data_IF_761786413823
#
_entry.id   IF_761786413823
#
_cell.length_a   1.000
_cell.length_b   1.000
_cell.length_c   1.000
_cell.angle_alpha   90.00
_cell.angle_beta   90.00
_cell.angle_gamma   90.00
#
_symmetry.space_group_name_H-M   'P 1'
#
loop_
_entity.id
_entity.type
_entity.pdbx_description
1 polymer ?
#
# COMPACT_ATOMS: atom_id res chain seq x y z
N UNK A 1 -0.63 -24.68 30.49
CA UNK A 1 0.59 -25.11 31.37
C UNK A 1 -0.13 -26.01 31.85
N UNK A 2 0.74 -27.72 32.19
CA UNK A 2 -0.04 -28.43 33.24
C UNK A 2 0.73 -28.41 34.31
N UNK A 3 1.83 -27.78 35.04
CA UNK A 3 2.23 -27.56 36.13
C UNK A 3 1.39 -27.34 36.88
N UNK A 4 1.75 -27.16 38.34
CA UNK A 4 0.89 -26.33 39.35
C UNK A 4 0.20 -25.09 39.26
N UNK A 5 -0.87 -25.02 39.12
CA UNK A 5 -1.40 -24.00 39.55
C UNK A 5 -0.83 -22.53 40.05
N UNK A 6 -1.65 -21.78 39.93
CA UNK A 6 -1.39 -20.51 41.45
C UNK A 6 -2.73 -19.45 41.14
N UNK A 7 -2.77 -18.99 42.27
CA UNK A 7 -4.02 -18.31 42.38
C UNK A 7 -3.80 -16.93 41.68
N UNK A 8 -4.99 -16.70 40.91
CA UNK A 8 -4.76 -15.45 39.91
C UNK A 8 -5.22 -14.58 41.00
N UNK A 9 -5.74 -14.30 41.84
CA UNK A 9 -5.89 -13.26 42.51
C UNK A 9 -5.15 -12.76 43.60
N UNK A 10 -3.64 -13.59 44.18
CA UNK A 10 -2.57 -13.52 44.65
C UNK A 10 -1.36 -12.86 43.64
N UNK A 11 -1.92 -13.11 41.71
CA UNK A 11 -1.09 -11.93 41.13
C UNK A 11 -1.22 -11.08 41.42
N UNK A 12 -2.39 -10.36 41.31
CA UNK A 12 -2.65 -8.35 41.75
C UNK A 12 -2.23 -7.86 42.97
N UNK A 13 -2.21 -9.26 43.87
CA UNK A 13 -2.11 -8.98 45.62
C UNK A 13 -0.25 -8.83 46.00
N UNK A 14 0.62 -8.97 44.97
CA UNK A 14 1.76 -8.95 45.57
C UNK A 14 2.58 -7.75 44.69
N UNK A 15 3.34 -7.08 45.41
CA UNK A 15 4.40 -5.86 45.07
C UNK A 15 5.56 -6.36 44.24
N UNK A 16 5.68 -7.63 43.81
CA UNK A 16 6.41 -7.94 42.70
C UNK A 16 5.80 -7.85 41.42
N UNK A 17 6.18 -7.46 40.46
CA UNK A 17 6.30 -7.14 38.98
C UNK A 17 6.05 -8.17 38.40
N UNK A 18 5.09 -9.12 38.11
CA UNK A 18 5.06 -10.02 36.56
C UNK A 18 5.05 -9.62 35.85
N UNK A 19 6.20 -9.07 35.39
CA UNK A 19 6.50 -8.54 34.22
C UNK A 19 5.86 -9.08 32.97
N UNK A 20 5.48 -10.39 32.43
CA UNK A 20 5.32 -10.94 31.29
C UNK A 20 3.74 -10.82 31.30
N UNK A 21 2.87 -10.94 32.65
CA UNK A 21 1.28 -11.01 32.81
C UNK A 21 0.97 -9.45 32.36
N UNK A 22 1.76 -9.12 33.20
CA UNK A 22 1.30 -7.02 33.40
C UNK A 22 1.24 -6.65 31.76
N UNK A 23 2.30 -6.94 31.52
CA UNK A 23 2.73 -6.70 29.76
C UNK A 23 1.55 -7.01 29.04
N UNK A 24 1.19 -8.34 29.26
CA UNK A 24 0.03 -8.93 28.06
C UNK A 24 -1.27 -8.28 28.32
N UNK A 25 -1.53 -8.15 29.95
CA UNK A 25 -3.06 -7.76 30.20
C UNK A 25 -3.16 -6.07 29.29
N UNK A 26 -2.01 -5.14 29.68
CA UNK A 26 -1.80 -3.48 28.96
C UNK A 26 -1.59 -3.83 27.71
N UNK A 27 -0.85 -4.84 27.18
CA UNK A 27 -1.46 -5.05 25.11
C UNK A 27 -2.73 -5.33 24.98
N UNK A 28 -3.28 -6.08 25.48
CA UNK A 28 -5.00 -6.41 25.21
C UNK A 28 -5.60 -5.56 25.58
N UNK A 29 -5.32 -4.68 26.53
CA UNK A 29 -6.56 -3.20 26.88
C UNK A 29 -5.94 -2.56 25.65
N UNK A 30 -5.15 -2.57 25.09
CA UNK A 30 -4.59 -1.73 24.47
C UNK A 30 -5.46 -1.73 22.59
N UNK A 31 -5.97 -2.73 22.89
CA UNK A 31 -6.55 -3.02 21.45
C UNK A 31 -8.30 -3.77 22.19
N UNK A 32 -8.44 -3.30 22.82
CA UNK A 32 -9.93 -3.04 23.39
C UNK A 32 -10.19 -5.15 23.99
N UNK A 33 -9.16 -5.43 23.91
CA UNK A 33 -9.25 -6.68 24.37
C UNK A 33 -9.44 -7.28 26.02
N UNK A 34 -9.69 -8.18 26.37
CA UNK A 34 -10.02 -8.53 27.64
C UNK A 34 -8.97 -9.92 27.40
N UNK A 35 -8.28 -10.20 28.61
CA UNK A 35 -7.42 -10.92 29.25
C UNK A 35 -7.66 -11.70 30.71
N UNK A 36 -8.16 -12.82 30.42
CA UNK A 36 -8.50 -13.98 31.17
C UNK A 36 -7.23 -14.78 31.84
N UNK A 37 -6.82 -15.08 32.97
CA UNK A 37 -6.31 -16.14 34.01
C UNK A 37 -7.45 -17.45 34.36
N UNK A 38 -7.02 -18.61 34.01
CA UNK A 38 -8.05 -19.43 34.37
C UNK A 38 -6.92 -20.68 35.10
N UNK A 39 -6.64 -20.61 36.82
CA UNK A 39 -5.74 -21.28 37.11
C UNK A 39 -6.53 -22.50 37.83
N UNK A 40 -6.26 -23.67 38.44
CA UNK A 40 -6.81 -24.87 39.24
C UNK A 40 -5.28 -25.11 39.67
N UNK A 41 -4.57 -25.40 41.00
CA UNK A 41 -4.34 -26.69 41.80
C UNK A 41 -3.74 -28.05 41.03
N UNK A 42 -5.21 -28.57 39.93
CA UNK A 42 -5.20 -29.65 39.61
C UNK A 42 -5.07 -30.03 38.28
N UNK A 43 -5.20 -28.79 37.87
CA UNK A 43 -5.48 -28.16 36.41
C UNK A 43 -4.31 -27.27 35.32
N UNK A 44 -3.83 -27.35 36.00
CA UNK A 44 -2.81 -26.45 35.40
C UNK A 44 -3.37 -24.53 35.52
N UNK A 45 -2.34 -23.91 34.86
CA UNK A 45 -3.11 -22.31 33.90
C UNK A 45 -2.52 -22.23 32.70
N UNK A 46 -4.00 -21.52 32.83
CA UNK A 46 -4.31 -21.03 31.30
C UNK A 46 -4.35 -19.48 31.00
N UNK A 47 -4.21 -18.94 30.18
CA UNK A 47 -4.28 -17.67 30.22
C UNK A 47 -4.76 -17.66 28.78
N UNK A 48 -5.79 -16.79 28.64
CA UNK A 48 -7.03 -16.86 27.62
C UNK A 48 -6.72 -15.00 27.48
N UNK A 49 -6.33 -14.63 26.11
CA UNK A 49 -6.46 -13.52 25.78
C UNK A 49 -7.73 -13.08 24.64
N UNK A 50 -8.83 -12.47 24.83
CA UNK A 50 -9.42 -12.04 24.22
C UNK A 50 -9.34 -10.63 23.41
N UNK A 51 -8.79 -10.88 22.48
CA UNK A 51 -8.34 -9.57 21.26
C UNK A 51 -10.15 -9.34 20.26
N UNK A 52 -10.63 -8.08 20.84
CA UNK A 52 -11.98 -7.95 19.78
C UNK A 52 -11.25 -8.13 18.53
N UNK A 53 -11.69 -9.08 18.23
CA UNK A 53 -11.93 -9.69 16.37
C UNK A 53 -12.66 -7.99 15.91
N UNK A 54 -12.32 -6.91 16.06
CA UNK A 54 -12.55 -5.76 15.33
C UNK A 54 -12.68 -6.13 13.89
N UNK A 55 -13.21 -6.76 13.10
CA UNK A 55 -12.93 -7.10 11.82
C UNK A 55 -14.06 -5.82 10.92
N UNK A 56 -14.49 -4.81 11.68
CA UNK A 56 -14.20 -3.40 11.02
C UNK A 56 -13.29 -2.36 10.50
N UNK A 57 -12.27 -3.27 10.73
CA UNK A 57 -11.19 -2.35 9.94
C UNK A 57 -10.14 -3.63 9.28
N UNK A 58 -11.47 -4.70 8.73
CA UNK A 58 -11.01 -5.35 7.16
C UNK A 58 -11.61 -3.51 6.86
N UNK A 59 -10.41 -3.06 6.28
CA UNK A 59 -10.59 -2.33 4.69
C UNK A 59 -11.01 -3.70 4.05
N UNK A 60 -12.63 -3.30 3.55
CA UNK A 60 -13.05 -3.90 2.61
C UNK A 60 -12.71 -3.32 1.32
N UNK A 61 -11.31 -3.92 0.58
CA UNK A 61 -10.68 -3.67 -0.42
C UNK A 61 -13.12 -4.39 -1.23
N UNK A 62 -12.79 -3.26 -2.07
CA UNK A 62 -14.24 -4.23 -3.27
C UNK A 62 -13.83 -5.46 -3.75
N UNK A 63 -14.52 -6.67 -3.19
CA UNK A 63 -14.69 -7.73 -3.38
C UNK A 63 -14.46 -8.12 -5.20
N UNK A 64 -13.30 -7.91 -5.79
CA UNK A 64 -13.21 -8.58 -7.14
C UNK A 64 -13.14 -7.29 -7.98
N UNK A 65 -11.98 -6.18 -7.40
CA UNK A 65 -10.93 -4.89 -8.01
C UNK A 65 -10.83 -6.18 -9.08
N UNK A 66 -10.56 -5.57 -10.53
CA UNK A 66 -9.54 -6.75 -11.69
C UNK A 66 -8.62 -5.58 -11.62
N UNK A 67 -7.49 -6.19 -11.10
CA UNK A 67 -6.04 -5.61 -11.74
C UNK A 67 -5.20 -6.11 -12.80
N UNK A 68 -4.56 -5.17 -13.28
CA UNK A 68 -3.32 -5.52 -13.88
C UNK A 68 -2.07 -5.23 -13.76
N UNK A 69 -1.35 -5.71 -13.43
CA UNK A 69 0.02 -6.00 -13.14
C UNK A 69 0.73 -5.58 -14.03
N UNK A 70 2.04 -4.55 -14.28
CA UNK A 70 2.91 -4.04 -15.48
C UNK A 70 3.80 -3.85 -14.74
N UNK A 71 4.91 -4.99 -14.73
CA UNK A 71 6.63 -4.97 -14.18
C UNK A 71 7.38 -5.77 -15.54
N UNK A 72 8.30 -5.51 -15.16
CA UNK A 72 9.47 -6.39 -16.05
C UNK A 72 10.08 -7.28 -15.23
N UNK A 73 9.95 -7.20 -13.46
CA UNK A 73 10.43 -8.05 -12.99
C UNK A 73 9.19 -9.39 -12.52
N UNK A 74 9.92 -10.81 -13.01
CA UNK A 74 8.53 -11.30 -13.03
C UNK A 74 8.19 -11.80 -11.36
N UNK A 75 9.60 -11.54 -10.80
CA UNK A 75 9.41 -12.23 -9.23
C UNK A 75 8.47 -11.18 -8.39
N UNK A 76 8.54 -9.94 -8.80
CA UNK A 76 7.65 -8.65 -7.87
C UNK A 76 6.30 -9.09 -8.78
N UNK A 77 5.78 -9.31 -10.05
CA UNK A 77 4.72 -9.61 -10.28
C UNK A 77 4.00 -10.82 -9.63
N UNK A 78 4.97 -11.73 -9.34
CA UNK A 78 4.57 -13.19 -8.46
C UNK A 78 4.25 -13.00 -7.36
N UNK A 79 5.00 -11.98 -6.62
CA UNK A 79 4.35 -11.91 -5.01
C UNK A 79 3.51 -10.88 -4.85
N UNK A 80 2.92 -9.37 -5.97
CA UNK A 80 1.97 -9.12 -5.76
C UNK A 80 0.91 -9.79 -5.76
N UNK A 81 0.97 -10.26 -7.06
CA UNK A 81 -0.23 -11.18 -7.46
C UNK A 81 -0.83 -12.13 -6.21
N UNK A 82 -0.03 -12.56 -5.60
CA UNK A 82 -0.57 -13.42 -4.52
C UNK A 82 -0.79 -12.72 -3.09
N UNK A 83 -0.01 -11.62 -2.97
CA UNK A 83 -0.69 -10.19 -1.60
C UNK A 83 -1.91 -9.61 -1.85
N UNK A 84 -2.06 -8.78 -3.64
CA UNK A 84 -3.69 -8.79 -3.89
C UNK A 84 -4.47 -10.05 -3.73
N UNK A 85 -4.69 -11.39 -4.19
CA UNK A 85 -4.84 -12.04 -4.20
C UNK A 85 -5.55 -12.48 -2.50
N UNK A 86 -4.60 -12.45 -2.02
CA UNK A 86 -5.08 -12.50 -0.05
C UNK A 86 -5.91 -11.40 0.22
N UNK A 87 -6.07 -10.09 -0.31
CA UNK A 87 -7.29 -8.85 -0.16
C UNK A 87 -7.59 -9.45 -0.41
N UNK A 88 -8.13 -9.69 -1.67
CA UNK A 88 -9.49 -10.72 -2.50
C UNK A 88 -9.90 -9.47 -4.04
N UNK A 89 -8.36 -8.97 -4.19
CA UNK A 89 -8.70 -8.12 -5.54
C UNK A 89 -8.11 -9.58 -6.78
N UNK A 90 -8.54 -9.10 -8.15
CA UNK A 90 -8.55 -10.25 -9.20
C UNK A 90 -7.62 -10.10 -9.99
N UNK A 91 -6.50 -10.45 -10.36
CA UNK A 91 -5.01 -9.78 -10.87
C UNK A 91 -6.09 -10.64 -12.30
N UNK A 92 -5.97 -9.67 -13.23
CA UNK A 92 -6.65 -10.44 -14.70
C UNK A 92 -5.82 -10.25 -15.49
N UNK A 93 -4.37 -10.06 -16.00
CA UNK A 93 -3.26 -10.03 -16.54
C UNK A 93 -2.16 -9.40 -15.90
N UNK A 94 -1.04 -9.72 -17.03
CA UNK A 94 0.25 -9.19 -16.79
C UNK A 94 0.99 -9.17 -17.87
N UNK A 95 1.96 -7.82 -17.89
CA UNK A 95 2.17 -7.21 -19.34
C UNK A 95 4.17 -6.80 -18.00
N UNK A 96 4.73 -6.68 -19.13
CA UNK A 96 6.53 -6.54 -19.22
C UNK A 96 6.92 -5.45 -19.32
N UNK A 97 5.79 -4.74 -20.26
CA UNK A 97 6.09 -3.18 -20.47
C UNK A 97 4.86 -2.56 -21.25
N UNK A 98 4.94 -1.10 -21.07
CA UNK A 98 4.08 -0.15 -21.78
C UNK A 98 3.01 -0.65 -23.07
N UNK A 99 3.78 -1.01 -24.04
CA UNK A 99 3.24 -1.69 -24.86
C UNK A 99 2.37 -2.85 -25.03
N UNK A 100 2.87 -3.79 -24.15
CA UNK A 100 1.89 -5.13 -23.79
C UNK A 100 0.83 -4.52 -22.71
N UNK A 101 1.15 -3.63 -22.21
CA UNK A 101 0.26 -2.95 -21.05
C UNK A 101 -0.93 -1.85 -21.47
N UNK A 102 -1.00 -1.62 -23.02
CA UNK A 102 -1.63 -0.79 -23.93
C UNK A 102 -2.69 -1.83 -24.08
N UNK A 103 -2.08 -2.92 -25.00
CA UNK A 103 -2.85 -4.50 -25.61
C UNK A 103 -3.87 -4.54 -24.79
N UNK A 104 -3.00 -5.31 -23.31
CA UNK A 104 -3.85 -5.92 -22.08
C UNK A 104 -4.96 -4.74 -21.31
N UNK A 105 -4.81 -3.50 -21.38
CA UNK A 105 -5.70 -2.51 -20.85
C UNK A 105 -6.97 -2.44 -21.81
N UNK A 106 -6.77 -2.46 -23.20
CA UNK A 106 -7.28 -2.35 -23.86
C UNK A 106 -8.32 -4.02 -23.79
N UNK A 107 -8.21 -4.82 -23.89
CA UNK A 107 -8.59 -6.21 -24.37
C UNK A 107 -8.93 -6.95 -23.17
N UNK A 108 -8.97 -6.17 -21.86
CA UNK A 108 -9.30 -6.56 -20.39
C UNK A 108 -9.88 -5.61 -19.41
N UNK A 109 -9.81 -4.51 -20.07
CA UNK A 109 -10.92 -3.50 -19.29
C UNK A 109 -10.47 -3.35 -17.57
N UNK A 110 -8.88 -3.36 -17.26
CA UNK A 110 -9.27 -3.51 -15.14
C UNK A 110 -9.56 -2.18 -14.96
N UNK A 111 -10.14 -2.05 -13.65
CA UNK A 111 -10.36 -0.83 -12.49
C UNK A 111 -9.43 -0.28 -12.48
N UNK A 112 -8.14 -1.33 -12.04
CA UNK A 112 -7.14 -0.35 -11.66
C UNK A 112 -5.53 -0.91 -12.49
N UNK A 113 -4.90 -0.04 -12.70
CA UNK A 113 -2.98 -0.77 -13.41
C UNK A 113 -2.34 -0.37 -12.31
N UNK A 114 -1.40 -1.50 -11.82
CA UNK A 114 -0.37 -1.11 -10.94
C UNK A 114 1.01 -0.70 -11.89
N UNK A 115 1.38 -0.22 -12.47
CA UNK A 115 2.21 0.42 -13.19
C UNK A 115 3.93 0.61 -12.74
N UNK A 116 4.89 -0.41 -13.32
CA UNK A 116 6.29 0.24 -12.85
C UNK A 116 6.76 1.26 -14.05
N UNK A 117 7.43 2.00 -13.34
CA UNK A 117 7.90 3.30 -13.92
C UNK A 117 8.53 3.38 -15.02
N UNK A 118 10.15 1.77 -14.71
CA UNK A 118 11.26 1.78 -15.81
C UNK A 118 11.15 0.50 -16.05
N UNK A 119 11.02 0.37 -17.33
CA UNK A 119 10.24 -1.15 -18.14
C UNK A 119 11.12 -0.71 -19.66
N UNK A 120 11.38 -1.83 -20.52
CA UNK A 120 11.79 -1.87 -22.04
C UNK A 120 11.04 -1.20 -22.84
N UNK A 121 11.02 -1.21 -23.86
CA UNK A 121 10.64 -0.69 -25.26
C UNK A 121 9.46 0.73 -24.92
N UNK A 122 8.92 0.47 -23.74
CA UNK A 122 7.90 1.85 -23.68
C UNK A 122 7.55 1.67 -21.78
N UNK A 123 8.39 2.92 -21.82
CA UNK A 123 8.33 3.63 -19.76
C UNK A 123 6.61 3.65 -19.48
N UNK A 124 6.62 3.45 -17.96
CA UNK A 124 5.38 3.23 -17.42
C UNK A 124 4.33 4.87 -17.84
N UNK A 125 5.46 5.78 -17.38
CA UNK A 125 4.79 7.27 -17.80
C UNK A 125 4.26 7.32 -18.80
N UNK A 126 5.08 6.87 -20.10
CA UNK A 126 4.71 6.90 -21.78
C UNK A 126 2.92 5.96 -21.59
N UNK A 127 3.28 4.97 -21.17
CA UNK A 127 2.33 3.60 -21.15
C UNK A 127 1.33 4.77 -20.60
N UNK A 128 1.24 5.25 -19.52
CA UNK A 128 0.12 5.67 -18.59
C UNK A 128 -0.43 7.10 -19.32
N UNK A 129 0.02 7.77 -20.21
CA UNK A 129 -0.33 8.66 -21.12
C UNK A 129 -1.44 8.11 -22.52
N UNK A 130 -0.75 6.96 -23.17
CA UNK A 130 -1.32 6.64 -23.83
C UNK A 130 -2.77 5.54 -23.57
N UNK A 131 -2.70 5.00 -22.58
CA UNK A 131 -3.75 4.05 -22.05
C UNK A 131 -4.56 5.67 -21.61
N UNK A 132 -4.43 6.35 -20.81
CA UNK A 132 -5.54 7.42 -20.39
C UNK A 132 -5.91 8.23 -21.35
N UNK A 133 -5.95 8.69 -22.15
CA UNK A 133 -5.63 9.01 -24.12
C UNK A 133 -7.16 7.99 -24.69
N UNK A 134 -6.95 6.47 -24.10
CA UNK A 134 -8.01 5.90 -24.75
C UNK A 134 -9.08 5.54 -23.67
N UNK A 135 -8.74 5.28 -22.58
CA UNK A 135 -9.25 4.74 -21.22
C UNK A 135 -9.35 5.69 -19.98
N UNK A 136 -9.49 6.74 -19.79
CA UNK A 136 -9.58 7.10 -19.00
C UNK A 136 -10.19 7.08 -17.61
N UNK A 137 -10.83 6.27 -17.77
CA UNK A 137 -11.45 5.67 -16.51
C UNK A 137 -10.84 4.69 -15.36
N UNK A 138 -9.96 3.88 -16.66
CA UNK A 138 -8.81 3.07 -15.79
C UNK A 138 -7.97 3.80 -14.88
N UNK A 139 -7.43 3.20 -13.42
CA UNK A 139 -6.91 4.02 -12.59
C UNK A 139 -5.72 3.73 -12.71
N UNK A 140 -4.70 4.26 -12.70
CA UNK A 140 -3.28 3.82 -12.70
C UNK A 140 -2.21 4.37 -11.46
N UNK A 141 -1.90 3.48 -11.00
CA UNK A 141 -0.66 3.55 -9.51
C UNK A 141 0.57 3.19 -9.98
N UNK A 142 1.01 4.47 -9.92
CA UNK A 142 2.51 3.65 -10.75
C UNK A 142 3.45 3.26 -8.96
N UNK A 143 4.11 2.60 -9.62
CA UNK A 143 4.89 2.39 -8.70
C UNK A 143 6.76 2.17 -9.02
N UNK A 144 7.71 2.58 -7.85
CA UNK A 144 8.92 2.81 -8.34
C UNK A 144 9.84 2.55 -6.84
N UNK A 145 10.93 2.10 -7.57
CA UNK A 145 12.02 1.80 -6.90
C UNK A 145 12.89 3.00 -5.52
N UNK A 146 12.57 4.33 -6.76
CA UNK A 146 12.89 5.61 -6.06
C UNK A 146 11.93 6.82 -6.68
N UNK A 147 12.82 7.66 -5.73
CA UNK A 147 11.21 9.04 -5.56
C UNK A 147 12.14 9.99 -6.70
N UNK A 148 11.92 10.17 -7.69
CA UNK A 148 13.35 11.20 -8.84
C UNK A 148 11.48 12.42 -9.06
N UNK A 149 12.17 13.28 -8.62
CA UNK A 149 11.02 14.44 -8.71
C UNK A 149 10.60 14.48 -9.83
N UNK A 150 11.59 14.41 -11.17
CA UNK A 150 11.01 15.31 -12.69
C UNK A 150 10.17 13.82 -12.81
N UNK A 151 10.20 12.39 -13.01
CA UNK A 151 9.69 11.71 -13.43
C UNK A 151 8.15 11.76 -12.71
N UNK A 152 8.25 11.75 -11.26
CA UNK A 152 6.78 11.87 -10.71
C UNK A 152 6.19 13.24 -11.21
N UNK A 153 6.54 14.14 -11.60
CA UNK A 153 5.80 15.36 -12.01
C UNK A 153 5.12 15.02 -13.39
N UNK A 154 6.22 14.12 -14.45
CA UNK A 154 5.32 13.62 -15.84
C UNK A 154 4.24 12.39 -15.43
N UNK A 155 4.42 12.00 -14.29
CA UNK A 155 3.95 10.41 -14.03
C UNK A 155 2.75 11.66 -14.08
N UNK A 156 2.14 12.01 -13.03
CA UNK A 156 0.99 12.68 -12.44
C UNK A 156 0.24 13.70 -14.10
N UNK A 157 0.93 14.38 -14.68
CA UNK A 157 0.73 14.98 -15.58
C UNK A 157 0.13 13.99 -17.36
N UNK A 158 0.87 12.78 -17.32
CA UNK A 158 0.29 11.47 -17.93
C UNK A 158 -1.05 10.90 -17.44
N UNK A 159 -1.39 11.91 -16.27
CA UNK A 159 -3.09 11.20 -15.91
C UNK A 159 -3.19 10.28 -14.68
N UNK A 160 -1.74 9.71 -14.25
CA UNK A 160 -2.08 8.98 -12.87
C UNK A 160 -2.48 9.06 -12.09
N UNK A 161 -3.74 7.86 -10.82
CA UNK A 161 -4.33 8.16 -10.46
C UNK A 161 -3.49 8.45 -8.53
N UNK A 162 -2.21 7.37 -9.02
CA UNK A 162 -1.39 7.82 -7.69
C UNK A 162 -0.57 7.33 -7.55
N UNK A 163 1.14 7.16 -6.81
CA UNK A 163 2.26 7.04 -6.82
C UNK A 163 2.64 6.00 -5.68
N UNK A 164 3.32 5.40 -5.76
CA UNK A 164 3.71 4.72 -4.82
C UNK A 164 5.36 4.12 -4.65
N UNK A 165 6.08 3.74 -3.88
CA UNK A 165 7.20 2.94 -3.61
C UNK A 165 6.95 1.57 -3.38
N UNK A 166 7.91 0.74 -4.43
CA UNK A 166 7.99 -0.44 -4.13
C UNK A 166 7.97 -0.66 -2.64
N UNK A 167 9.08 0.03 -1.91
CA UNK A 167 9.15 -0.25 -0.43
C UNK A 167 8.14 -0.20 0.70
N UNK A 168 6.66 0.09 0.46
CA UNK A 168 5.93 0.70 1.27
C UNK A 168 5.58 -0.47 1.89
N UNK A 169 4.88 -0.82 3.18
CA UNK A 169 4.67 -2.04 3.81
C UNK A 169 3.54 -2.09 3.57
N UNK A 170 3.09 -3.42 3.56
CA UNK A 170 1.78 -4.19 2.51
C UNK A 170 0.22 -3.96 3.47
N UNK A 171 0.56 -3.04 4.63
CA UNK A 171 -0.55 -2.11 5.40
C UNK A 171 -0.95 -1.24 4.23
N UNK A 172 0.48 -0.66 4.51
CA UNK A 172 -0.04 1.07 3.66
C UNK A 172 0.01 1.10 2.24
N UNK A 173 0.51 -0.08 1.39
CA UNK A 173 0.22 -0.32 0.26
C UNK A 173 -1.49 -0.11 -0.23
N UNK A 174 -2.31 -1.72 0.25
CA UNK A 174 -3.44 -1.54 0.56
C UNK A 174 -4.63 -0.32 1.01
N UNK A 175 -4.01 0.59 1.68
CA UNK A 175 -4.57 1.65 2.64
C UNK A 175 -4.16 2.72 1.37
N UNK A 176 -3.18 2.66 1.02
CA UNK A 176 -3.38 3.60 -0.31
C UNK A 176 -4.21 3.31 -1.48
N UNK A 177 -3.83 2.16 -1.68
CA UNK A 177 -4.71 1.53 -3.58
C UNK A 177 -6.74 1.85 -3.17
N UNK A 178 -7.13 1.80 -1.84
CA UNK A 178 -8.40 1.43 -1.64
C UNK A 178 -8.42 3.64 -1.45
N UNK A 179 -7.66 4.46 -1.44
CA UNK A 179 -7.99 5.77 -1.77
C UNK A 179 -7.68 5.95 -3.20
N UNK A 180 -6.73 5.37 -3.83
CA UNK A 180 -6.90 5.60 -5.16
C UNK A 180 -8.43 4.92 -6.20
N UNK A 181 -8.75 4.40 -5.06
CA UNK A 181 -10.24 3.32 -5.53
C UNK A 181 -11.00 4.46 -5.43
N UNK A 182 -10.93 5.04 -4.45
CA UNK A 182 -12.10 6.47 -3.81
C UNK A 182 -12.00 7.38 -4.83
N UNK A 183 -11.24 7.12 -5.88
CA UNK A 183 -11.16 8.78 -6.74
C UNK A 183 -9.65 9.47 -6.22
N UNK A 184 -9.21 9.14 -5.03
CA UNK A 184 -8.18 10.12 -4.19
C UNK A 184 -7.23 10.09 -4.75
N UNK A 185 -6.42 11.19 -5.10
CA UNK A 185 -4.98 11.26 -5.59
C UNK A 185 -4.32 10.47 -4.59
N UNK A 186 -3.66 9.72 -4.77
CA UNK A 186 -2.51 8.60 -3.74
C UNK A 186 -1.15 9.86 -4.34
N UNK A 187 -0.42 10.15 -3.07
CA UNK A 187 1.01 10.56 -2.85
C UNK A 187 1.43 9.83 -1.69
N UNK A 188 2.46 9.36 -1.47
CA UNK A 188 3.26 9.01 -0.28
C UNK A 188 3.83 10.49 0.50
N UNK A 189 4.03 10.24 1.84
CA UNK A 189 4.29 11.45 2.16
C UNK A 189 5.74 11.82 1.70
N UNK A 190 6.76 10.70 1.47
CA UNK A 190 8.19 11.15 1.03
C UNK A 190 8.14 11.54 -0.65
N UNK A 191 7.23 11.03 -1.07
CA UNK A 191 6.95 11.49 -2.64
C UNK A 191 6.63 13.15 -2.70
N UNK A 192 5.52 13.52 -2.11
CA UNK A 192 5.06 14.31 -1.29
C UNK A 192 5.88 15.77 -1.26
N UNK A 193 7.06 15.62 -0.20
CA UNK A 193 8.03 16.12 0.02
C UNK A 193 8.95 16.91 -0.91
N UNK A 194 9.52 15.83 -1.66
CA UNK A 194 10.02 15.41 -3.31
C UNK A 194 9.57 16.26 -4.02
N UNK A 195 7.46 16.16 -4.42
CA UNK A 195 7.44 17.09 -5.30
C UNK A 195 7.50 18.94 -4.81
N UNK A 196 6.84 19.05 -3.71
CA UNK A 196 7.17 20.61 -3.36
C UNK A 196 8.47 21.12 -3.60
N UNK A 197 9.79 20.45 -3.27
CA UNK A 197 10.81 20.89 -3.57
C UNK A 197 10.71 20.90 -5.31
N UNK A 198 10.94 19.56 -6.10
CA UNK A 198 10.84 20.12 -7.39
C UNK A 198 9.85 21.37 -7.71
N UNK A 199 8.38 21.59 -7.40
CA UNK A 199 7.67 22.37 -8.12
C UNK A 199 8.37 23.99 -7.70
N UNK A 200 9.38 24.02 -6.15
CA UNK A 200 9.63 25.38 -6.27
C UNK A 200 11.03 25.52 -7.04
N UNK A 201 11.87 24.78 -7.39
CA UNK A 201 12.83 24.41 -8.27
C UNK A 201 12.58 24.92 -10.00
N UNK A 202 11.58 24.04 -9.89
CA UNK A 202 11.37 24.71 -11.81
C UNK A 202 10.17 26.57 -11.63
N UNK A 203 9.87 26.52 -10.63
CA UNK A 203 9.14 28.00 -10.34
C UNK A 203 10.18 28.79 -10.50
N UNK A 204 11.51 29.01 -10.29
CA UNK A 204 12.82 29.35 -9.78
C UNK A 204 13.44 29.46 -11.36
N UNK A 205 13.09 28.50 -12.36
CA UNK A 205 13.64 28.94 -13.71
C UNK A 205 13.08 30.35 -14.64
N UNK A 206 14.13 31.33 -14.88
CA UNK A 206 13.59 32.01 -15.75
C UNK A 206 13.05 31.62 -17.08
N UNK A 207 11.71 32.07 -17.51
CA UNK A 207 11.20 32.00 -18.63
C UNK A 207 12.84 32.34 -19.77
N UNK A 208 13.09 31.83 -20.80
CA UNK A 208 14.24 31.94 -22.12
C UNK A 208 13.59 33.31 -22.64
N UNK A 209 14.78 34.80 -22.06
CA UNK A 209 14.14 35.75 -22.74
C UNK A 209 13.41 36.10 -24.02
N UNK A 210 12.62 36.49 -24.33
CA UNK A 210 12.26 36.82 -25.59
C UNK A 210 12.37 38.39 -25.84
N UNK A 211 13.78 38.13 -26.31
CA UNK A 211 14.45 38.66 -26.64
C UNK A 211 14.19 39.12 -28.33
N UNK A 212 13.26 40.54 -28.55
CA UNK A 212 12.80 40.55 -29.83
C UNK A 212 14.04 40.58 -30.74
N UNK A 213 13.44 40.25 -32.45
CA UNK A 213 14.58 40.24 -33.15
C UNK A 213 15.25 41.19 -33.40
N UNK A 214 16.46 41.17 -33.43
CA UNK A 214 17.32 42.08 -33.76
C UNK A 214 17.28 43.22 -35.27
N UNK A 215 16.56 44.63 -35.70
CA UNK A 215 16.42 45.04 -37.09
C UNK A 215 17.29 44.59 -37.76
#
# INVERSE_FOLDING_TARGET
NDGPGFDPQAVDQHDQPHFGLAIMRERAEQVDGRFEIRSSPVGGTEVIVHVPRDLTARERYPAGVRVLLVDDHSLYLEGLRNLLAARGFQVVGAASDGIEAQEQAAALRPDLILMDVQMPRCDGVEATRLIKARHPEIKIVMLTMAAEGEVLFDALKAGASGYLLKSVTGDDFFRLLNNALAGETILSPALASRMLVEFASRAAEPEPDNAPPAL
#
